data_IF_517600286222
#
_entry.id   IF_517600286222
#
_cell.length_a   1.000
_cell.length_b   1.000
_cell.length_c   1.000
_cell.angle_alpha   90.00
_cell.angle_beta   90.00
_cell.angle_gamma   90.00
#
_symmetry.space_group_name_H-M   'P 1'
#
loop_
_entity.id
_entity.type
_entity.pdbx_description
1 polymer ?
#
# COMPACT_ATOMS: atom_id res chain seq x y z
N UNK A 1 6.79 10.31 -9.66
CA UNK A 1 8.29 9.64 -9.05
C UNK A 1 7.77 8.40 -8.58
N UNK A 2 8.70 7.25 -8.36
CA UNK A 2 8.12 5.87 -7.72
C UNK A 2 9.02 6.14 -5.88
N UNK A 3 8.58 5.80 -5.06
CA UNK A 3 9.08 5.44 -3.20
C UNK A 3 8.65 4.20 -3.23
N UNK A 4 9.33 3.38 -2.53
CA UNK A 4 9.11 2.03 -2.08
C UNK A 4 9.57 2.15 -0.60
N UNK A 5 8.61 1.58 0.37
CA UNK A 5 8.84 2.03 1.76
C UNK A 5 8.91 0.27 1.76
N UNK A 6 9.47 -0.01 3.52
CA UNK A 6 8.77 -1.37 4.05
C UNK A 6 8.68 -1.19 5.59
N UNK A 7 8.26 -2.46 5.76
CA UNK A 7 8.09 -2.91 7.80
C UNK A 7 9.21 -2.21 8.37
N UNK A 8 10.32 -2.16 8.07
CA UNK A 8 11.16 -1.70 8.62
C UNK A 8 11.98 -0.25 8.64
N UNK A 9 11.50 0.32 7.97
CA UNK A 9 11.09 1.77 7.48
C UNK A 9 12.16 1.85 6.28
N UNK A 10 12.69 1.36 5.88
CA UNK A 10 13.36 1.16 4.15
C UNK A 10 12.80 2.29 3.51
N UNK A 11 13.28 3.27 2.94
CA UNK A 11 12.75 4.40 2.06
C UNK A 11 13.76 4.68 1.05
N UNK A 12 13.14 4.19 -0.36
CA UNK A 12 14.02 4.24 -1.85
C UNK A 12 12.93 4.70 -2.26
N UNK A 13 13.94 6.42 -2.56
CA UNK A 13 13.18 7.35 -3.49
C UNK A 13 13.47 7.14 -5.17
N UNK A 14 12.96 6.99 -6.22
CA UNK A 14 13.34 6.30 -7.79
C UNK A 14 13.33 5.29 -7.57
N UNK A 15 12.39 4.08 -6.32
CA UNK A 15 12.71 3.59 -6.91
C UNK A 15 12.11 2.29 -8.30
N UNK A 16 13.50 1.66 -8.84
CA UNK A 16 13.71 0.74 -9.91
C UNK A 16 13.12 -0.60 -9.75
N UNK A 17 13.08 -0.79 -11.42
CA UNK A 17 12.63 -2.25 -11.26
C UNK A 17 13.25 -3.69 -10.11
N UNK A 18 15.04 -3.50 -10.35
CA UNK A 18 15.80 -4.29 -8.98
C UNK A 18 15.43 -3.99 -7.67
N UNK A 19 15.65 -2.51 -7.39
CA UNK A 19 14.71 -2.33 -6.12
C UNK A 19 13.83 -2.46 -5.88
N UNK A 20 12.61 -2.41 -6.18
CA UNK A 20 11.59 -3.43 -6.13
C UNK A 20 11.26 -4.57 -5.83
N UNK A 21 12.05 -5.45 -6.91
CA UNK A 21 12.45 -6.87 -6.83
C UNK A 21 13.06 -7.14 -5.50
N UNK A 22 14.17 -6.78 -4.94
CA UNK A 22 14.86 -6.91 -4.09
C UNK A 22 14.17 -6.70 -2.76
N UNK A 23 13.28 -5.37 -2.57
CA UNK A 23 12.53 -5.77 -1.48
C UNK A 23 11.61 -7.19 -1.19
N UNK A 24 11.28 -7.15 -2.73
CA UNK A 24 9.79 -8.35 -2.54
C UNK A 24 10.34 -9.57 -1.96
N UNK A 25 11.60 -9.78 -2.62
CA UNK A 25 12.97 -11.36 -2.35
C UNK A 25 12.64 -11.20 -0.45
N UNK A 26 12.89 -10.13 -0.05
CA UNK A 26 13.53 -9.48 1.29
C UNK A 26 12.61 -9.51 2.61
N UNK A 27 10.97 -10.38 1.83
CA UNK A 27 9.72 -10.32 2.96
C UNK A 27 9.71 -11.52 3.50
N UNK A 28 9.84 -11.17 5.09
CA UNK A 28 10.03 -12.58 6.13
C UNK A 28 8.82 -12.21 7.28
N UNK A 29 8.94 -12.79 8.22
CA UNK A 29 8.74 -12.55 9.37
C UNK A 29 9.01 -10.94 9.94
N UNK A 30 8.62 -10.34 10.47
CA UNK A 30 9.26 -8.72 10.68
C UNK A 30 10.11 -8.13 9.59
N UNK A 31 9.42 -8.42 8.55
CA UNK A 31 9.46 -7.54 7.41
C UNK A 31 8.55 -7.82 6.06
N UNK A 32 7.15 -7.84 6.91
CA UNK A 32 6.52 -8.73 6.23
C UNK A 32 5.49 -8.25 4.82
N UNK A 33 5.56 -6.86 5.12
CA UNK A 33 4.86 -5.66 3.75
C UNK A 33 5.95 -4.94 3.27
N UNK A 34 5.83 -4.25 2.49
CA UNK A 34 6.15 -3.37 1.44
C UNK A 34 5.19 -2.45 0.79
N UNK A 35 5.83 -1.54 0.39
CA UNK A 35 4.51 -0.16 -0.51
C UNK A 35 5.47 -0.12 -1.43
N UNK A 36 4.81 0.17 -2.60
CA UNK A 36 5.05 1.16 -3.72
C UNK A 36 4.17 2.18 -4.22
N UNK A 37 4.79 3.34 -3.86
CA UNK A 37 3.61 4.85 -3.66
C UNK A 37 3.98 5.40 -4.84
N UNK A 38 2.83 6.12 -5.83
CA UNK A 38 3.39 6.85 -6.87
C UNK A 38 2.77 8.36 -6.38
N UNK A 39 4.33 9.20 -6.42
CA UNK A 39 4.16 10.46 -6.13
C UNK A 39 3.72 11.49 -7.30
N UNK A 40 2.92 11.67 -7.55
CA UNK A 40 2.76 12.75 -9.34
C UNK A 40 2.88 14.52 -8.12
N UNK A 41 3.63 15.38 -8.05
CA UNK A 41 3.25 16.82 -7.74
C UNK A 41 2.76 16.67 -6.86
N UNK A 42 1.56 17.93 -7.23
CA UNK A 42 0.54 18.10 -6.12
C UNK A 42 -0.92 17.72 -6.48
N UNK A 43 -0.47 16.69 -7.21
CA UNK A 43 -1.91 15.79 -7.80
C UNK A 43 -2.80 15.07 -5.95
N UNK A 44 -3.81 15.64 -5.75
CA UNK A 44 -4.53 14.98 -4.28
C UNK A 44 -4.80 13.33 -5.36
N UNK A 45 -4.68 12.59 -4.50
CA UNK A 45 -4.99 10.92 -4.51
C UNK A 45 -3.73 10.16 -3.53
N UNK A 46 -4.01 8.97 -3.41
CA UNK A 46 -3.52 7.95 -3.46
C UNK A 46 -3.21 6.62 -4.18
N UNK A 47 -2.57 6.96 -4.36
CA UNK A 47 -1.90 5.83 -5.74
C UNK A 47 -0.68 5.15 -5.22
N UNK A 48 -1.00 3.56 -4.93
CA UNK A 48 0.06 2.59 -4.35
C UNK A 48 -0.78 1.34 -4.74
N UNK A 49 0.54 0.31 -4.89
CA UNK A 49 0.29 -1.41 -4.63
C UNK A 49 0.77 -1.47 -3.33
N UNK A 50 0.46 -2.14 -2.39
CA UNK A 50 1.44 -3.18 -1.51
C UNK A 50 1.49 -4.47 -1.45
N UNK A 51 2.26 -4.93 -1.01
CA UNK A 51 2.73 -6.50 -0.74
C UNK A 51 2.57 -6.91 0.87
N UNK A 52 1.86 -7.62 1.19
CA UNK A 52 1.82 -8.28 2.75
C UNK A 52 1.84 -10.09 2.08
N UNK A 53 3.13 -10.26 3.15
CA UNK A 53 3.03 -11.66 3.57
C UNK A 53 2.59 -12.38 4.66
N UNK A 54 1.66 -13.21 4.55
CA UNK A 54 0.84 -13.34 5.48
C UNK A 54 1.53 -14.88 6.16
N UNK A 55 1.21 -15.03 7.11
CA UNK A 55 1.48 -15.68 8.51
C UNK A 55 1.72 -17.34 8.09
N UNK A 56 0.64 -17.65 6.80
CA UNK A 56 0.68 -19.02 6.47
C UNK A 56 1.24 -19.07 5.03
N UNK A 57 2.40 -18.02 4.78
CA UNK A 57 2.98 -17.54 3.55
C UNK A 57 1.83 -17.29 1.92
N UNK A 58 0.74 -16.87 2.00
CA UNK A 58 0.60 -16.20 1.21
C UNK A 58 0.66 -14.65 0.99
N UNK A 59 0.87 -14.21 -0.69
CA UNK A 59 0.73 -12.69 -0.82
C UNK A 59 -0.31 -12.16 -0.72
N UNK A 60 -0.73 -11.18 -0.25
CA UNK A 60 -1.99 -10.47 -0.12
C UNK A 60 -1.32 -9.33 -1.27
N UNK A 61 -1.72 -9.15 -1.90
CA UNK A 61 -1.53 -7.73 -3.15
C UNK A 61 -3.06 -7.00 -2.71
N UNK A 62 -2.64 -5.64 -2.48
CA UNK A 62 -3.62 -4.43 -3.02
C UNK A 62 -2.88 -3.67 -3.46
N UNK A 63 -3.95 -2.57 -3.97
CA UNK A 63 -3.65 -1.62 -4.49
C UNK A 63 -5.29 -0.09 -4.64
N UNK A 64 -4.78 0.94 -4.81
CA UNK A 64 -5.53 2.24 -4.54
C UNK A 64 -5.07 2.68 -5.75
N UNK A 65 -6.19 3.22 -6.38
CA UNK A 65 -6.62 4.50 -7.70
C UNK A 65 -7.02 5.32 -7.39
N UNK A 66 -6.18 6.23 -6.41
CA UNK A 66 -6.35 7.82 -6.44
C UNK A 66 -7.37 8.17 -5.11
N UNK A 67 -8.93 6.85 -5.18
CA UNK A 67 -9.67 7.61 -4.28
C UNK A 67 -9.57 6.08 -3.47
N UNK A 68 -10.37 6.45 -2.02
CA UNK A 68 -10.67 5.43 -0.69
C UNK A 68 -11.46 3.91 -1.17
N UNK A 69 -12.78 4.60 -2.29
CA UNK A 69 -13.44 3.65 -2.71
C UNK A 69 -12.51 2.79 -4.09
N UNK A 70 -11.83 3.44 -4.49
CA UNK A 70 -10.81 2.28 -5.41
C UNK A 70 -9.98 1.72 -5.28
N UNK A 71 -9.78 0.90 -3.99
CA UNK A 71 -8.91 0.16 -2.90
C UNK A 71 -9.69 -1.19 -3.31
N UNK A 72 -8.65 -1.84 -3.62
CA UNK A 72 -8.99 -3.43 -4.59
C UNK A 72 -7.56 -4.12 -4.06
N UNK A 73 -8.04 -5.95 -3.54
CA UNK A 73 -7.43 -6.42 -3.01
C UNK A 73 -7.86 -8.18 -3.66
N UNK A 74 -6.35 -8.72 -3.87
CA UNK A 74 -6.17 -10.46 -4.26
C UNK A 74 -5.03 -10.65 -3.19
N UNK A 75 -5.33 -12.78 -3.10
CA UNK A 75 -4.17 -13.42 -2.19
C UNK A 75 -3.87 -14.33 -3.55
N UNK A 76 -2.48 -14.67 -3.68
CA UNK A 76 -1.92 -15.43 -4.31
C UNK A 76 -0.43 -16.12 -3.28
N UNK A 77 -0.57 -17.50 -3.85
CA UNK A 77 1.25 -17.70 -3.03
C UNK A 77 2.07 -17.79 -4.13
N UNK A 78 2.04 -17.20 -5.49
CA UNK A 78 3.11 -17.36 -6.61
C UNK A 78 3.78 -15.77 -6.21
N UNK A 79 4.75 -15.39 -5.62
CA UNK A 79 5.63 -14.62 -5.84
C UNK A 79 6.00 -13.64 -6.77
N UNK A 80 6.15 -14.75 -8.08
CA UNK A 80 6.04 -13.91 -9.93
C UNK A 80 5.40 -13.36 -10.15
N UNK A 81 4.21 -13.92 -9.83
CA UNK A 81 2.75 -13.01 -9.99
C UNK A 81 2.65 -11.45 -9.23
N UNK A 82 2.88 -11.44 -8.32
CA UNK A 82 3.34 -10.45 -7.10
C UNK A 82 4.76 -9.55 -8.13
N UNK A 83 5.31 -10.29 -8.34
CA UNK A 83 6.58 -9.47 -8.95
C UNK A 83 5.87 -8.82 -10.25
N UNK A 84 4.98 -9.45 -11.20
CA UNK A 84 4.89 -9.24 -12.81
C UNK A 84 3.73 -8.08 -12.24
N UNK A 85 2.85 -7.92 -11.29
CA UNK A 85 2.07 -7.01 -11.22
C UNK A 85 2.91 -5.98 -10.84
N UNK A 86 3.18 -5.88 -9.82
CA UNK A 86 4.40 -4.52 -9.29
C UNK A 86 5.08 -4.13 -10.04
N UNK A 87 5.76 -4.93 -10.99
CA UNK A 87 6.58 -3.91 -11.76
C UNK A 87 5.54 -3.63 -12.75
N UNK A 88 4.42 -4.13 -13.52
CA UNK A 88 3.52 -3.77 -13.97
C UNK A 88 2.72 -2.60 -13.65
N UNK A 89 2.28 -2.65 -12.84
CA UNK A 89 1.94 -1.13 -12.02
C UNK A 89 2.88 -0.03 -12.20
N UNK A 90 4.23 -0.07 -11.47
CA UNK A 90 4.80 0.64 -11.33
C UNK A 90 5.49 1.61 -12.70
N UNK A 91 5.32 0.45 -13.86
CA UNK A 91 5.69 1.02 -15.22
C UNK A 91 4.20 1.57 -15.66
N UNK A 92 3.11 1.69 -15.14
CA UNK A 92 1.82 2.10 -15.23
C UNK A 92 1.21 1.09 -17.28
N UNK A 93 1.59 -0.33 -16.88
CA UNK A 93 1.44 -0.72 -18.36
C UNK A 93 0.31 -0.98 -18.23
N UNK A 94 -0.70 -1.42 -19.23
CA UNK A 94 -2.17 -1.65 -19.58
C UNK A 94 -2.37 -2.94 -19.01
N UNK A 95 -3.22 -3.53 -18.50
CA UNK A 95 -3.62 -4.64 -18.09
C UNK A 95 -2.38 -6.01 -16.99
N UNK A 96 -1.79 -4.81 -16.27
CA UNK A 96 -1.11 -5.34 -15.11
C UNK A 96 -2.03 -6.08 -13.86
N UNK A 97 -3.29 -5.66 -14.02
CA UNK A 97 -4.30 -6.39 -13.11
C UNK A 97 -4.58 -7.35 -13.27
N UNK A 98 -4.26 -7.82 -14.71
CA UNK A 98 -5.59 -8.79 -15.61
C UNK A 98 -5.25 -10.30 -14.90
N UNK A 99 -3.66 -10.72 -14.59
CA UNK A 99 -3.25 -12.04 -13.81
C UNK A 99 -4.07 -11.89 -12.27
N UNK A 100 -4.93 -11.57 -11.78
CA UNK A 100 -5.32 -11.26 -10.84
C UNK A 100 -7.27 -11.43 -11.00
N UNK A 101 -7.89 -11.69 -10.16
CA UNK A 101 -9.02 -11.50 -9.86
C UNK A 101 -9.14 -10.51 -8.41
N UNK A 102 -9.70 -9.40 -8.53
CA UNK A 102 -9.72 -8.51 -7.97
C UNK A 102 -11.01 -8.42 -6.85
N UNK A 103 -11.22 -8.69 -5.63
CA UNK A 103 -12.20 -8.01 -4.59
C UNK A 103 -12.26 -6.41 -4.41
N UNK A 104 -12.71 -5.49 -4.98
CA UNK A 104 -12.98 -4.17 -4.16
C UNK A 104 -13.34 -4.08 -2.71
N UNK A 105 -12.49 -3.62 -2.16
CA UNK A 105 -12.26 -3.06 -0.70
C UNK A 105 -13.07 -1.77 -0.38
N UNK A 106 -13.18 -0.95 -1.24
CA UNK A 106 -13.03 0.47 -1.17
C UNK A 106 -14.32 1.02 -0.48
N UNK A 107 -15.16 0.04 -0.26
CA UNK A 107 -16.69 0.95 0.74
C UNK A 107 -16.17 0.34 1.91
N UNK A 108 -15.34 0.11 2.98
CA UNK A 108 -14.99 -0.59 4.00
C UNK A 108 -14.21 0.67 4.05
N UNK A 109 -13.58 1.99 3.17
CA UNK A 109 -12.40 2.93 3.34
C UNK A 109 -13.61 4.65 3.12
N UNK A 110 -14.68 3.85 2.55
CA UNK A 110 -15.38 5.72 2.00
C UNK A 110 -15.84 6.13 3.55
N UNK A 111 -15.85 6.96 3.46
CA UNK A 111 -16.30 7.62 5.44
C UNK A 111 -17.60 8.03 4.63
N UNK A 112 -18.65 6.68 4.79
CA UNK A 112 -19.71 6.42 5.48
C UNK A 112 -19.90 7.53 6.84
N UNK A 113 -20.95 9.47 6.38
CA UNK A 113 -20.41 9.70 7.14
C UNK A 113 -22.06 10.09 7.58
N UNK A 114 -22.37 9.35 8.70
CA UNK A 114 -23.14 9.33 9.50
C UNK A 114 -23.00 9.26 10.93
N UNK A 115 -22.53 10.72 11.52
CA UNK A 115 -22.85 11.20 12.80
C UNK A 115 -22.67 10.28 13.91
N UNK A 116 -21.94 11.40 15.10
CA UNK A 116 -21.98 10.90 16.77
C UNK A 116 -20.92 9.80 16.93
N UNK A 117 -19.60 10.58 16.97
CA UNK A 117 -18.87 10.24 18.16
C UNK A 117 -18.33 8.51 18.55
N UNK A 118 -17.79 8.03 18.17
CA UNK A 118 -17.36 7.01 18.25
C UNK A 118 -15.94 6.40 18.09
N UNK A 119 -15.20 5.87 18.42
CA UNK A 119 -13.55 5.36 17.99
C UNK A 119 -13.99 4.72 16.67
N UNK A 120 -13.36 4.90 15.51
CA UNK A 120 -13.47 3.41 14.59
C UNK A 120 -12.07 3.31 14.70
N UNK A 121 -11.71 2.20 15.89
CA UNK A 121 -10.73 1.03 15.38
C UNK A 121 -10.52 0.38 14.24
N UNK A 122 -10.29 -0.06 13.23
CA UNK A 122 -10.53 -1.43 12.75
C UNK A 122 -9.47 -2.07 13.74
N UNK A 123 -9.67 -3.08 14.13
CA UNK A 123 -8.51 -4.29 14.90
C UNK A 123 -8.93 -5.39 14.42
N UNK A 124 -9.07 -5.92 13.10
CA UNK A 124 -8.19 -7.47 13.34
C UNK A 124 -7.50 -7.55 12.35
N UNK A 125 -6.14 -7.91 12.67
CA UNK A 125 -5.24 -8.47 11.85
C UNK A 125 -4.62 -7.69 11.13
N UNK A 126 -3.36 -6.84 11.20
CA UNK A 126 -2.73 -5.65 10.56
C UNK A 126 -3.00 -5.66 9.54
N UNK A 127 -4.13 -4.35 9.31
CA UNK A 127 -3.88 -3.05 8.54
C UNK A 127 -2.90 -2.23 8.41
N UNK A 128 -2.05 -2.47 7.48
CA UNK A 128 -0.63 -1.78 7.60
C UNK A 128 -1.04 -0.71 6.82
N UNK A 129 -1.46 0.43 6.91
CA UNK A 129 -1.05 1.42 6.47
C UNK A 129 -0.02 2.62 6.87
N UNK A 130 1.19 2.51 6.14
CA UNK A 130 2.39 3.62 6.50
C UNK A 130 2.23 4.60 5.72
N UNK A 131 2.05 5.81 5.84
CA UNK A 131 2.10 6.91 4.85
C UNK A 131 1.61 8.36 4.89
N UNK A 132 1.06 8.48 6.03
CA UNK A 132 0.03 9.95 6.22
C UNK A 132 1.62 10.87 6.55
N UNK A 133 2.10 11.49 5.34
CA UNK A 133 3.16 12.55 5.57
C UNK A 133 2.54 13.95 6.17
N UNK A 134 3.70 13.91 7.13
CA UNK A 134 3.16 14.86 8.45
C UNK A 134 2.58 16.44 7.95
N UNK A 135 2.08 16.87 8.99
CA UNK A 135 2.10 18.40 9.32
C UNK A 135 1.94 17.98 11.21
N UNK A 136 3.57 18.21 11.81
CA UNK A 136 3.61 18.54 13.02
C UNK A 136 3.49 20.00 13.05
N UNK A 137 2.37 20.49 13.57
CA UNK A 137 2.42 21.72 14.20
C UNK A 137 2.66 21.84 15.47
N UNK A 138 3.53 22.14 16.13
CA UNK A 138 4.47 22.19 17.61
C UNK A 138 3.50 23.11 18.36
N UNK A 139 2.58 22.70 19.18
CA UNK A 139 2.43 23.65 20.33
C UNK A 139 3.63 24.13 20.96
N UNK A 140 3.75 25.57 20.55
CA UNK A 140 4.58 26.38 21.80
C UNK A 140 3.58 26.92 23.30
N UNK A 141 4.10 26.02 24.57
CA UNK A 141 2.97 27.02 25.18
C UNK A 141 4.27 27.98 26.04
N UNK A 142 4.13 29.15 26.12
CA UNK A 142 4.29 29.92 27.29
C UNK A 142 2.78 30.74 27.84
N UNK A 143 2.81 30.61 29.12
CA UNK A 143 3.73 31.18 30.48
C UNK A 143 2.64 32.09 30.52
#
# INVERSE_FOLDING_TARGET
MLVATNERGRVVKRATKPAIGTMLANLRQGNAHMVVERVEGERPGDWYIQVLLRENNPYQLEYRDGMAEQHFQTMTVSQEKVLTALLGWAAAKPGWQDAFMWNNIGEQFSSSDHGANRAVVPLRDKCVVVGARGSTKAASASG
#
